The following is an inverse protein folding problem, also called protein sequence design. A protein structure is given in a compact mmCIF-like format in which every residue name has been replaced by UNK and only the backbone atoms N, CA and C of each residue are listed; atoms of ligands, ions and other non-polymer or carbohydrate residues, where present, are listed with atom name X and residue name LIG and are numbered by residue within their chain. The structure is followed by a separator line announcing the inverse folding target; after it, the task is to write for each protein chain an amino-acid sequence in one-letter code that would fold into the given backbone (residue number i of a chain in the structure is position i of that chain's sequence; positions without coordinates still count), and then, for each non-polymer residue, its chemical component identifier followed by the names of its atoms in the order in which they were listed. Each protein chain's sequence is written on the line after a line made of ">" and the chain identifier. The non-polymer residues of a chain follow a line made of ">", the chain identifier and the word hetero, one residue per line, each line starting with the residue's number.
data_IF_016054381019
#
_entry.id   IF_016054381019
#
_cell.length_a   1.000
_cell.length_b   1.000
_cell.length_c   1.000
_cell.angle_alpha   90.00
_cell.angle_beta   90.00
_cell.angle_gamma   90.00
#
_symmetry.space_group_name_H-M   'P 1'
#
loop_
_entity.id
_entity.type
_entity.pdbx_description
1 polymer ?
#
# COMPACT_ATOMS: atom_id res chain seq x y z
N UNK A 1 -33.87 -26.87 33.02
CA UNK A 1 -33.25 -27.06 31.73
C UNK A 1 -33.02 -25.89 31.40
N UNK A 2 -31.15 -25.56 31.27
CA UNK A 2 -30.82 -24.34 30.95
C UNK A 2 -30.75 -23.92 29.16
N UNK A 3 -31.18 -22.76 28.72
CA UNK A 3 -31.45 -22.18 27.64
C UNK A 3 -30.40 -22.96 27.13
N UNK A 4 -29.81 -23.47 25.96
CA UNK A 4 -28.72 -24.05 25.32
C UNK A 4 -28.22 -22.34 24.27
N UNK A 5 -27.02 -21.86 24.96
CA UNK A 5 -26.90 -20.36 24.22
C UNK A 5 -27.19 -20.43 22.71
N UNK A 6 -27.24 -19.82 21.82
CA UNK A 6 -26.82 -19.53 20.18
C UNK A 6 -25.73 -19.06 19.78
N UNK A 7 -25.05 -19.11 18.51
CA UNK A 7 -24.05 -18.84 17.75
C UNK A 7 -23.40 -17.50 18.28
N UNK A 8 -24.42 -16.58 18.69
CA UNK A 8 -24.07 -15.23 18.89
C UNK A 8 -24.21 -14.69 20.50
N UNK A 9 -24.81 -15.27 20.76
CA UNK A 9 -24.62 -15.37 22.62
C UNK A 9 -23.19 -15.95 23.02
N UNK A 10 -22.54 -17.39 22.26
CA UNK A 10 -21.34 -17.81 22.48
C UNK A 10 -20.67 -16.85 22.29
N UNK A 11 -20.41 -16.38 20.79
CA UNK A 11 -19.93 -15.47 20.39
C UNK A 11 -19.40 -14.60 21.22
N UNK A 12 -20.36 -13.64 21.52
CA UNK A 12 -20.76 -12.31 22.28
C UNK A 12 -19.60 -12.55 23.61
N UNK A 13 -19.90 -13.72 24.54
CA UNK A 13 -19.41 -14.13 25.78
C UNK A 13 -17.55 -14.60 25.58
N UNK A 14 -17.53 -14.75 24.21
CA UNK A 14 -15.75 -14.90 23.94
C UNK A 14 -15.20 -13.69 24.22
N UNK A 15 -16.38 -12.78 23.02
CA UNK A 15 -15.75 -11.37 22.88
C UNK A 15 -15.35 -10.67 24.41
N UNK A 16 -16.44 -10.98 24.99
CA UNK A 16 -16.77 -10.20 26.65
C UNK A 16 -15.50 -10.70 27.90
N UNK A 17 -15.00 -11.87 27.84
CA UNK A 17 -14.02 -12.31 28.04
C UNK A 17 -12.75 -12.21 27.69
N UNK A 18 -12.64 -12.56 26.45
CA UNK A 18 -11.09 -11.60 25.51
C UNK A 18 -10.41 -10.21 26.22
N UNK A 19 -11.92 -9.09 26.41
CA UNK A 19 -11.46 -7.52 26.69
C UNK A 19 -10.94 -8.05 28.40
N UNK A 20 -11.33 -8.78 28.92
CA UNK A 20 -10.86 -8.54 30.30
C UNK A 20 -9.50 -9.10 30.42
N UNK A 21 -9.05 -9.72 29.57
CA UNK A 21 -7.64 -10.14 29.13
C UNK A 21 -6.27 -8.87 28.95
N UNK A 22 -5.47 -8.90 29.58
CA UNK A 22 -4.12 -8.20 29.05
C UNK A 22 -3.35 -8.61 28.21
N UNK A 23 -3.61 -8.72 26.64
CA UNK A 23 -3.09 -9.03 25.66
C UNK A 23 -1.85 -7.98 25.22
N UNK A 24 -1.00 -8.64 24.74
CA UNK A 24 0.64 -7.75 24.64
C UNK A 24 0.92 -7.72 23.04
N UNK A 25 1.00 -6.53 22.53
CA UNK A 25 1.72 -6.50 21.45
C UNK A 25 3.12 -6.81 21.42
N UNK A 26 3.56 -7.84 20.27
CA UNK A 26 4.32 -8.39 19.97
C UNK A 26 5.14 -7.69 18.83
N UNK A 27 4.11 -6.92 18.24
CA UNK A 27 4.64 -6.90 16.51
C UNK A 27 4.81 -5.55 16.80
N UNK A 28 6.17 -4.90 15.80
CA UNK A 28 6.56 -3.82 16.06
C UNK A 28 6.94 -3.19 14.59
N UNK A 29 6.31 -2.01 13.87
CA UNK A 29 6.12 -1.50 12.93
C UNK A 29 7.73 -0.41 12.95
N UNK A 30 8.91 -0.99 12.83
CA UNK A 30 9.88 0.06 13.55
C UNK A 30 10.11 1.45 11.97
N UNK A 31 9.36 1.17 11.07
CA UNK A 31 9.24 1.94 10.37
C UNK A 31 8.42 3.08 10.48
N UNK A 32 7.22 2.71 10.92
CA UNK A 32 6.10 3.73 11.12
C UNK A 32 5.97 3.53 12.89
N UNK A 33 7.08 3.52 13.97
CA UNK A 33 7.25 3.64 15.32
C UNK A 33 5.48 3.25 15.80
N UNK A 34 5.28 2.22 15.33
CA UNK A 34 4.37 1.54 16.40
C UNK A 34 4.16 -0.19 16.48
N UNK A 35 3.48 -0.35 17.84
CA UNK A 35 3.52 -1.74 17.99
C UNK A 35 1.71 -2.27 17.56
N UNK A 36 1.51 -3.19 17.18
CA UNK A 36 0.44 -4.11 16.57
C UNK A 36 0.28 -5.60 17.46
N UNK A 37 -0.36 -6.28 17.11
CA UNK A 37 -0.86 -7.68 17.78
C UNK A 37 -0.41 -8.61 16.41
N UNK A 38 0.64 -9.32 16.73
CA UNK A 38 0.57 -10.77 16.32
C UNK A 38 -0.61 -11.94 16.49
N UNK A 39 -0.59 -12.79 15.49
CA UNK A 39 -1.42 -13.66 15.59
C UNK A 39 -1.22 -14.88 17.01
N UNK A 40 -0.37 -14.69 17.59
CA UNK A 40 0.82 -15.56 18.68
C UNK A 40 0.16 -14.87 20.19
N UNK A 41 -0.23 -13.68 19.34
CA UNK A 41 -0.72 -12.88 21.02
C UNK A 41 -2.12 -12.87 21.66
N UNK A 42 -2.67 -12.91 20.62
CA UNK A 42 -4.41 -13.70 20.85
C UNK A 42 -4.50 -14.90 20.49
N UNK A 43 -4.40 -15.68 19.31
CA UNK A 43 -4.84 -16.53 19.04
C UNK A 43 -4.84 -17.98 20.07
N UNK A 44 -4.03 -17.82 21.21
CA UNK A 44 -4.22 -19.20 22.15
C UNK A 44 -5.24 -18.77 22.85
N UNK A 45 -5.05 -17.44 23.10
CA UNK A 45 -6.31 -17.33 24.40
C UNK A 45 -7.92 -17.44 23.22
N UNK A 46 -7.90 -16.87 22.40
CA UNK A 46 -9.22 -17.23 21.13
C UNK A 46 -9.72 -18.20 21.56
N UNK A 47 -8.93 -19.27 20.80
CA UNK A 47 -8.83 -20.68 21.16
C UNK A 47 -9.64 -21.55 22.40
N UNK A 48 -8.89 -21.15 23.63
CA UNK A 48 -9.48 -21.44 25.19
C UNK A 48 -10.60 -20.93 25.29
N UNK A 49 -11.10 -19.73 24.63
CA UNK A 49 -12.50 -19.14 25.29
C UNK A 49 -13.32 -20.05 24.03
N UNK A 50 -12.87 -19.88 22.68
CA UNK A 50 -13.85 -20.52 21.74
C UNK A 50 -13.79 -22.51 22.51
N UNK A 51 -13.10 -22.94 22.90
CA UNK A 51 -13.02 -23.93 23.31
C UNK A 51 -14.18 -24.31 24.38
N UNK A 52 -14.07 -23.12 25.77
CA UNK A 52 -14.80 -23.23 26.55
C UNK A 52 -17.03 -22.91 26.71
N UNK A 53 -16.41 -22.00 25.51
CA UNK A 53 -17.89 -21.82 25.23
C UNK A 53 -18.64 -22.74 23.68
N UNK A 54 -18.31 -23.94 23.15
CA UNK A 54 -18.23 -24.68 22.46
C UNK A 54 -18.81 -24.05 20.92
N UNK A 55 -17.58 -22.99 20.53
CA UNK A 55 -17.04 -22.79 19.07
C UNK A 55 -15.58 -23.25 18.52
N UNK A 56 -15.80 -23.32 17.16
CA UNK A 56 -14.54 -23.91 16.12
C UNK A 56 -14.58 -22.61 15.28
N UNK A 57 -13.31 -22.17 15.22
CA UNK A 57 -12.71 -21.59 14.02
C UNK A 57 -11.85 -22.15 13.20
N UNK A 58 -12.59 -21.54 11.77
CA UNK A 58 -11.48 -22.27 10.38
C UNK A 58 -11.46 -21.30 9.63
N UNK A 59 -10.37 -21.33 9.44
CA UNK A 59 -9.40 -20.58 8.56
C UNK A 59 -9.51 -20.32 7.13
N UNK A 60 -10.30 -20.45 5.29
CA UNK A 60 -9.65 -20.43 4.27
C UNK A 60 -9.23 -19.49 4.05
N UNK A 61 -8.52 -20.03 2.68
CA UNK A 61 -7.75 -18.67 1.96
C UNK A 61 -7.60 -19.12 0.52
N UNK A 62 -8.00 -18.29 -0.35
CA UNK A 62 -8.05 -18.56 -1.99
C UNK A 62 -7.39 -17.15 -2.93
N UNK A 63 -7.30 -17.52 -4.07
CA UNK A 63 -6.89 -16.42 -4.96
C UNK A 63 -7.60 -14.70 -4.24
N UNK A 64 -9.15 -14.83 -4.24
CA UNK A 64 -10.10 -13.77 -3.99
C UNK A 64 -10.15 -13.18 -2.94
N UNK A 65 -10.24 -13.99 -1.98
CA UNK A 65 -10.55 -14.00 -0.33
C UNK A 65 -10.03 -14.70 0.22
N UNK A 66 -10.00 -14.38 1.58
CA UNK A 66 -10.04 -15.34 3.00
C UNK A 66 -10.79 -15.00 3.38
N UNK A 67 -11.18 -15.76 4.56
CA UNK A 67 -12.65 -16.24 5.05
C UNK A 67 -12.44 -16.90 6.55
N UNK A 68 -12.73 -16.68 7.78
CA UNK A 68 -13.18 -17.16 9.28
C UNK A 68 -14.27 -17.36 9.26
N UNK A 69 -14.60 -18.44 9.20
CA UNK A 69 -15.82 -19.08 9.88
C UNK A 69 -15.34 -19.58 11.64
N UNK A 70 -16.86 -19.06 11.75
CA UNK A 70 -16.90 -19.65 13.66
C UNK A 70 -18.38 -20.24 13.34
N UNK A 71 -18.00 -21.73 14.03
CA UNK A 71 -19.14 -22.69 14.07
C UNK A 71 -19.45 -22.95 15.96
N UNK A 72 -21.25 -22.99 15.68
CA UNK A 72 -21.28 -23.95 16.69
C UNK A 72 -21.31 -25.39 17.09
N UNK A 73 -20.06 -25.83 17.50
CA UNK A 73 -19.84 -27.21 18.01
C UNK A 73 -20.72 -28.32 18.57
N UNK A 74 -22.04 -27.14 18.93
CA UNK A 74 -22.92 -28.55 19.43
C UNK A 74 -24.53 -27.98 18.27
N UNK A 75 -24.26 -27.19 17.22
CA UNK A 75 -25.20 -26.90 16.26
C UNK A 75 -24.56 -26.36 15.19
N UNK A 76 -23.90 -27.39 14.14
CA UNK A 76 -22.84 -26.66 13.52
C UNK A 76 -23.72 -26.09 12.08
N UNK A 77 -25.16 -25.84 12.08
CA UNK A 77 -25.89 -25.19 10.80
C UNK A 77 -25.92 -23.59 11.66
N UNK A 78 -25.40 -23.64 12.59
CA UNK A 78 -25.68 -22.26 13.31
C UNK A 78 -24.09 -21.91 12.97
N UNK A 79 -23.94 -20.81 11.84
CA UNK A 79 -22.31 -20.61 11.66
C UNK A 79 -22.44 -18.71 11.41
N UNK A 80 -20.85 -18.08 11.54
CA UNK A 80 -20.99 -17.10 10.93
C UNK A 80 -19.57 -17.07 9.90
N UNK A 81 -19.59 -16.17 8.96
CA UNK A 81 -18.39 -16.13 8.22
C UNK A 81 -18.16 -14.41 7.98
N UNK A 82 -16.60 -14.30 8.42
CA UNK A 82 -16.03 -13.47 7.87
C UNK A 82 -15.42 -13.32 6.66
N UNK A 83 -15.14 -11.89 6.00
CA UNK A 83 -14.17 -12.07 4.95
C UNK A 83 -13.44 -10.76 4.51
N UNK A 84 -12.83 -11.15 3.77
CA UNK A 84 -12.27 -9.98 3.36
C UNK A 84 -11.09 -10.20 2.21
N UNK A 85 -11.53 -9.37 1.17
CA UNK A 85 -10.78 -9.82 -0.26
C UNK A 85 -9.33 -9.78 -0.20
N UNK A 86 -8.59 -10.38 -0.99
CA UNK A 86 -7.02 -11.13 -0.83
C UNK A 86 -6.73 -10.24 -2.40
N UNK A 87 -5.41 -9.68 -1.83
CA UNK A 87 -4.30 -8.98 -2.65
C UNK A 87 -2.91 -9.74 -2.15
N UNK A 88 -2.11 -10.48 -3.08
CA UNK A 88 -0.96 -11.03 -3.17
C UNK A 88 0.18 -9.99 -2.90
N UNK A 89 0.27 -9.89 -1.77
CA UNK A 89 1.70 -9.16 -1.27
C UNK A 89 3.09 -9.08 -2.17
N UNK A 90 3.68 -8.06 -2.73
CA UNK A 90 4.70 -8.53 -3.36
C UNK A 90 6.29 -7.86 -2.86
N UNK A 91 6.53 -8.74 -1.50
CA UNK A 91 7.75 -8.10 -0.84
C UNK A 91 8.80 -8.83 -1.53
N UNK A 92 9.82 -7.16 -1.58
CA UNK A 92 11.19 -7.13 -2.26
C UNK A 92 11.77 -8.37 -1.51
N UNK A 93 12.02 -9.29 -2.35
CA UNK A 93 13.33 -10.45 -2.66
C UNK A 93 13.20 -11.02 -1.99
N UNK A 94 11.67 -11.25 -1.89
CA UNK A 94 10.87 -12.90 -1.14
C UNK A 94 10.28 -13.84 -2.36
N UNK A 95 10.59 -14.47 -2.38
CA UNK A 95 9.68 -16.11 -3.13
C UNK A 95 8.46 -15.79 -2.97
N UNK A 96 7.93 -16.20 -4.33
CA UNK A 96 6.35 -15.88 -4.83
C UNK A 96 5.59 -17.33 -3.59
N UNK A 97 5.88 -18.63 -2.62
CA UNK A 97 5.26 -18.78 -1.74
C UNK A 97 5.57 -17.67 -0.38
N UNK A 98 6.36 -17.54 0.27
CA UNK A 98 7.14 -16.34 0.86
C UNK A 98 5.83 -15.09 0.80
N UNK A 99 5.65 -14.99 -0.25
CA UNK A 99 4.28 -13.46 -0.57
C UNK A 99 3.01 -13.92 -0.14
N UNK A 100 2.78 -15.16 -0.87
CA UNK A 100 1.79 -16.06 -0.13
C UNK A 100 1.67 -16.01 1.05
N UNK A 101 2.27 -16.66 1.90
CA UNK A 101 2.49 -16.99 3.40
C UNK A 101 2.01 -15.69 3.95
N UNK A 102 2.91 -14.66 3.81
CA UNK A 102 2.48 -13.34 4.31
C UNK A 102 1.25 -12.92 4.11
N UNK A 103 0.82 -12.75 2.94
CA UNK A 103 -0.51 -12.72 2.82
C UNK A 103 -1.39 -13.30 3.42
N UNK A 104 -1.07 -14.25 3.26
CA UNK A 104 -2.10 -15.39 4.25
C UNK A 104 -2.45 -14.94 5.88
N UNK A 105 -1.08 -14.72 6.46
CA UNK A 105 -0.85 -14.62 7.49
C UNK A 105 -1.59 -13.19 8.03
N UNK A 106 -1.09 -12.24 7.34
CA UNK A 106 -2.06 -10.79 7.38
C UNK A 106 -3.70 -10.61 7.30
N UNK A 107 -3.82 -11.83 6.61
CA UNK A 107 -5.30 -11.66 6.15
C UNK A 107 -6.27 -12.28 7.22
N UNK A 108 -5.19 -13.32 7.66
CA UNK A 108 -5.74 -14.25 9.12
C UNK A 108 -5.66 -13.47 10.38
N UNK A 109 -4.65 -12.43 10.62
CA UNK A 109 -5.07 -11.87 11.54
C UNK A 109 -6.21 -10.72 11.66
N UNK A 110 -6.05 -10.18 10.35
CA UNK A 110 -6.84 -9.22 10.36
C UNK A 110 -8.53 -9.60 10.46
N UNK A 111 -8.91 -10.58 9.86
CA UNK A 111 -9.90 -11.58 10.24
C UNK A 111 -10.47 -11.68 11.63
N UNK A 112 -9.32 -12.08 12.12
CA UNK A 112 -9.45 -12.66 13.60
C UNK A 112 -9.87 -11.35 14.70
N UNK A 113 -8.89 -10.38 14.50
CA UNK A 113 -9.03 -8.62 15.19
C UNK A 113 -10.95 -8.44 14.77
N UNK A 114 -11.28 -8.45 13.45
CA UNK A 114 -12.60 -8.23 13.23
C UNK A 114 -13.45 -8.68 14.27
N UNK A 115 -13.44 -10.42 13.80
CA UNK A 115 -14.34 -11.51 14.18
C UNK A 115 -14.37 -11.20 16.16
N UNK A 116 -13.54 -11.01 16.78
CA UNK A 116 -13.78 -11.01 17.83
C UNK A 116 -13.49 -9.30 18.71
N UNK A 117 -13.44 -8.74 17.92
CA UNK A 117 -13.64 -7.05 18.20
C UNK A 117 -12.44 -6.80 19.41
N UNK A 118 -11.17 -7.15 18.44
CA UNK A 118 -10.25 -6.98 19.27
C UNK A 118 -9.45 -5.11 18.77
N UNK A 119 -9.87 -4.48 19.94
CA UNK A 119 -9.58 -2.77 19.66
C UNK A 119 -7.52 -2.77 19.60
N UNK A 120 -7.17 -2.46 18.50
CA UNK A 120 -6.04 -2.01 17.91
C UNK A 120 -6.13 -0.15 18.16
N UNK A 121 -5.30 0.60 18.17
CA UNK A 121 -5.41 2.23 18.17
C UNK A 121 -5.18 1.99 16.58
N UNK A 122 -5.74 2.29 15.55
CA UNK A 122 -5.70 2.58 14.28
C UNK A 122 -4.39 3.36 13.99
N UNK A 123 -3.92 2.80 12.73
CA UNK A 123 -2.86 3.19 12.20
C UNK A 123 -3.29 4.54 11.91
N UNK A 124 -4.50 5.08 11.64
CA UNK A 124 -4.82 6.46 11.43
C UNK A 124 -4.50 7.66 12.51
N UNK A 125 -4.56 7.28 13.83
CA UNK A 125 -4.59 7.89 14.88
C UNK A 125 -2.72 8.27 15.19
N UNK A 126 -1.92 7.32 14.81
CA UNK A 126 -0.84 7.09 15.14
C UNK A 126 0.18 8.01 13.98
N UNK A 127 -0.29 8.83 13.31
CA UNK A 127 0.18 9.80 13.02
C UNK A 127 0.84 9.51 11.11
N UNK A 128 0.16 9.75 10.00
CA UNK A 128 0.44 10.01 8.56
C UNK A 128 1.41 9.20 8.43
N UNK A 129 1.02 7.88 7.83
CA UNK A 129 1.65 7.43 6.96
C UNK A 129 1.68 8.12 5.49
N UNK A 130 2.38 9.08 5.19
CA UNK A 130 2.16 9.98 4.07
C UNK A 130 2.86 8.66 3.29
N UNK A 131 1.54 8.00 2.16
CA UNK A 131 2.28 7.30 1.66
C UNK A 131 2.49 8.25 -0.04
N UNK A 132 1.93 9.33 0.25
CA UNK A 132 2.78 10.37 -0.93
C UNK A 132 4.33 10.52 -0.18
N UNK A 133 4.46 10.73 0.79
CA UNK A 133 5.92 11.35 1.19
C UNK A 133 6.67 9.76 1.14
N UNK A 134 6.08 8.85 1.56
CA UNK A 134 6.78 7.68 1.08
C UNK A 134 7.11 6.99 -0.19
N UNK A 135 6.32 7.47 -1.03
CA UNK A 135 6.42 6.89 -2.87
C UNK A 135 7.25 8.06 -3.17
N UNK A 136 7.26 9.26 -2.68
CA UNK A 136 8.40 10.20 -2.90
C UNK A 136 9.30 10.02 -2.88
N UNK A 137 9.65 8.94 -2.13
CA UNK A 137 11.81 8.84 -1.68
C UNK A 137 11.60 7.69 -2.20
N UNK A 138 10.80 6.87 -2.85
CA UNK A 138 11.18 5.96 -3.76
C UNK A 138 11.74 5.95 -5.07
N UNK A 139 12.39 5.10 -5.65
CA UNK A 139 13.38 5.23 -6.82
C UNK A 139 12.21 5.16 -7.78
N UNK A 140 12.48 6.02 -8.57
CA UNK A 140 11.10 6.50 -9.88
C UNK A 140 11.59 4.71 -11.00
N UNK A 141 10.15 4.35 -11.50
CA UNK A 141 9.90 3.36 -12.43
C UNK A 141 11.05 3.30 -13.28
N UNK A 142 11.27 2.34 -14.13
CA UNK A 142 11.73 1.93 -14.87
C UNK A 142 11.17 2.85 -16.46
N UNK A 143 9.78 2.78 -16.53
CA UNK A 143 9.04 3.72 -17.41
C UNK A 143 9.24 5.22 -17.71
N UNK A 144 8.95 5.90 -15.91
CA UNK A 144 9.77 6.94 -15.70
C UNK A 144 10.74 7.82 -16.13
N UNK A 145 12.06 7.02 -16.01
CA UNK A 145 13.31 6.72 -16.03
C UNK A 145 13.63 6.98 -18.02
N UNK A 146 12.89 5.91 -18.42
CA UNK A 146 12.81 6.30 -20.37
C UNK A 146 12.40 7.55 -20.33
N UNK A 147 10.87 7.86 -19.58
CA UNK A 147 10.28 9.56 -20.10
C UNK A 147 11.29 10.48 -20.09
N UNK A 148 12.01 10.53 -18.98
CA UNK A 148 12.78 11.39 -18.58
C UNK A 148 13.91 11.67 -19.82
N UNK A 149 14.46 10.55 -20.06
CA UNK A 149 15.66 10.27 -20.77
C UNK A 149 14.99 11.04 -22.28
N UNK A 150 14.44 10.69 -22.90
CA UNK A 150 13.37 10.88 -24.02
C UNK A 150 13.40 12.35 -24.11
N UNK A 151 12.90 13.22 -23.10
CA UNK A 151 12.57 14.79 -23.11
C UNK A 151 13.78 15.19 -22.77
N UNK A 152 14.67 14.92 -21.83
CA UNK A 152 16.33 14.93 -22.19
C UNK A 152 16.73 15.42 -23.52
N UNK A 153 16.31 14.33 -24.17
CA UNK A 153 17.16 14.26 -25.65
C UNK A 153 16.33 15.18 -26.56
N UNK A 154 15.14 15.35 -26.63
CA UNK A 154 14.36 16.20 -27.31
C UNK A 154 14.83 17.93 -26.98
N UNK A 155 14.58 18.17 -26.10
CA UNK A 155 15.14 19.31 -25.27
C UNK A 155 16.43 19.89 -25.49
N UNK A 156 17.59 18.77 -25.85
CA UNK A 156 18.92 18.94 -25.95
C UNK A 156 19.42 19.58 -24.48
N UNK A 157 18.79 18.68 -23.66
CA UNK A 157 19.20 19.18 -22.00
C UNK A 157 21.05 18.99 -21.62
N UNK A 158 21.66 19.47 -21.34
CA UNK A 158 22.87 18.73 -20.85
C UNK A 158 22.70 18.21 -19.75
N UNK A 159 22.87 16.56 -19.91
CA UNK A 159 22.70 15.34 -18.92
C UNK A 159 23.34 15.55 -17.83
N UNK A 160 24.48 15.77 -17.55
CA UNK A 160 25.39 16.22 -16.40
C UNK A 160 24.79 17.22 -15.63
N UNK A 161 24.62 18.51 -16.22
CA UNK A 161 23.73 19.59 -15.52
C UNK A 161 22.59 18.96 -14.80
N UNK A 162 21.94 18.53 -15.25
CA UNK A 162 20.16 18.19 -14.75
C UNK A 162 20.20 16.88 -13.82
N UNK A 163 21.48 15.96 -13.80
CA UNK A 163 21.79 15.12 -12.93
C UNK A 163 21.86 15.88 -11.93
N UNK A 164 23.22 17.00 -11.85
CA UNK A 164 23.71 17.49 -10.64
C UNK A 164 22.35 18.32 -9.93
N UNK A 165 21.45 19.01 -10.96
CA UNK A 165 20.51 19.80 -9.63
C UNK A 165 19.55 19.01 -9.44
N UNK A 166 19.83 17.49 -9.41
CA UNK A 166 18.72 16.85 -8.78
C UNK A 166 19.48 15.42 -7.59
N UNK A 167 20.72 16.05 -7.64
CA UNK A 167 21.77 15.41 -7.07
C UNK A 167 21.49 13.93 -7.12
N UNK A 168 21.67 13.37 -8.07
CA UNK A 168 21.68 11.95 -8.61
C UNK A 168 22.56 11.89 -9.64
N UNK A 169 23.50 10.37 -9.96
CA UNK A 169 24.36 10.06 -10.84
C UNK A 169 24.02 9.47 -12.27
N UNK A 170 22.83 9.00 -12.00
CA UNK A 170 21.83 8.26 -13.02
C UNK A 170 20.49 8.75 -12.96
N UNK A 171 19.42 8.72 -14.35
CA UNK A 171 18.39 9.17 -14.17
C UNK A 171 17.01 8.10 -12.88
N UNK A 172 17.85 6.90 -13.22
CA UNK A 172 17.25 5.58 -12.70
C UNK A 172 17.34 5.97 -11.08
N UNK A 173 18.33 6.57 -10.47
CA UNK A 173 18.73 6.85 -9.09
C UNK A 173 17.41 7.80 -8.74
N UNK A 174 16.59 8.81 -9.47
CA UNK A 174 15.82 9.93 -9.08
C UNK A 174 14.82 9.30 -8.17
N UNK A 175 14.59 10.14 -7.29
CA UNK A 175 13.15 9.87 -6.55
C UNK A 175 11.64 10.00 -7.09
N UNK A 176 10.71 8.91 -6.62
CA UNK A 176 9.10 9.15 -7.60
C UNK A 176 9.12 11.15 -7.08
N UNK A 177 8.81 11.51 -5.82
CA UNK A 177 8.95 12.74 -6.14
C UNK A 177 9.55 13.94 -6.53
N UNK A 178 10.14 14.05 -7.16
CA UNK A 178 11.70 14.36 -8.58
C UNK A 178 10.81 14.58 -9.51
N UNK A 179 10.02 13.04 -10.16
CA UNK A 179 9.69 13.16 -11.44
C UNK A 179 8.64 13.88 -11.93
N UNK A 180 7.91 14.90 -11.02
CA UNK A 180 6.61 16.16 -11.74
C UNK A 180 7.77 17.00 -11.49
N UNK A 181 8.91 17.30 -10.95
CA UNK A 181 9.68 18.81 -11.09
C UNK A 181 10.55 18.69 -12.37
N UNK A 182 11.49 17.13 -12.40
CA UNK A 182 11.67 16.99 -13.53
C UNK A 182 11.19 17.09 -14.91
N UNK A 183 10.45 16.66 -15.10
CA UNK A 183 9.20 16.97 -16.31
C UNK A 183 8.43 18.44 -16.67
N UNK A 184 8.34 18.68 -15.32
CA UNK A 184 8.06 20.55 -15.47
C UNK A 184 9.01 21.68 -16.17
N UNK A 185 10.31 21.01 -15.62
CA UNK A 185 11.57 21.88 -16.15
C UNK A 185 11.52 21.90 -17.62
N UNK A 186 11.53 20.23 -17.79
CA UNK A 186 11.92 19.71 -19.86
C UNK A 186 10.59 20.49 -20.42
N UNK A 187 9.52 20.22 -19.83
CA UNK A 187 8.59 20.68 -20.51
C UNK A 187 8.52 22.67 -20.75
N UNK A 188 8.54 23.12 -19.62
CA UNK A 188 9.07 24.62 -20.00
C UNK A 188 10.18 24.44 -21.02
N UNK A 189 11.34 24.23 -20.95
CA UNK A 189 12.09 24.02 -22.05
C UNK A 189 11.82 23.97 -23.63
N UNK A 190 11.33 22.88 -23.37
CA UNK A 190 10.44 22.84 -24.59
C UNK A 190 9.16 23.78 -25.39
N UNK A 191 8.60 24.04 -24.08
CA UNK A 191 8.09 25.43 -24.84
C UNK A 191 8.54 26.59 -25.33
N UNK A 192 9.71 26.95 -24.64
CA UNK A 192 10.95 28.15 -24.74
C UNK A 192 11.88 28.24 -26.71
N UNK A 193 11.72 26.57 -26.76
CA UNK A 193 12.13 26.37 -28.06
C UNK A 193 11.41 26.49 -28.82
N UNK A 194 10.35 25.76 -28.64
CA UNK A 194 8.88 26.37 -29.98
C UNK A 194 8.78 27.27 -29.83
N UNK A 195 8.37 28.19 -29.18
CA UNK A 195 8.22 30.07 -29.32
C UNK A 195 9.27 30.61 -29.81
N UNK A 196 10.87 30.05 -29.53
CA UNK A 196 12.28 30.59 -30.31
C UNK A 196 11.97 30.32 -31.48
N UNK A 197 11.52 29.23 -32.28
CA UNK A 197 11.22 28.98 -33.40
C UNK A 197 10.56 29.67 -34.42
N UNK A 198 9.18 29.72 -33.85
CA UNK A 198 8.58 30.35 -33.95
C UNK A 198 8.56 31.69 -34.50
N UNK A 199 9.29 32.44 -32.98
CA UNK A 199 9.98 33.73 -33.66
C UNK A 199 10.94 33.84 -34.39
N UNK A 200 11.74 32.71 -34.66
CA UNK A 200 13.00 33.48 -36.08
C UNK A 200 12.05 32.85 -37.09
N UNK A 201 10.84 31.68 -37.59
CA UNK A 201 10.13 31.63 -38.95
C UNK A 201 9.67 32.90 -39.14
N UNK A 202 8.67 33.71 -38.20
CA UNK A 202 8.04 35.18 -38.58
C UNK A 202 9.14 36.29 -38.50
N UNK A 203 10.26 36.14 -38.59
CA UNK A 203 11.13 36.94 -39.26
C UNK A 203 12.21 36.57 -40.20
N UNK A 204 12.10 35.03 -40.54
CA UNK A 204 12.18 35.13 -41.87
C UNK A 204 11.37 35.72 -43.16
N UNK A 205 10.05 35.23 -42.65
CA UNK A 205 9.03 35.70 -43.21
C UNK A 205 8.71 37.07 -43.73
N UNK A 206 9.02 37.76 -42.75
CA UNK A 206 8.82 39.20 -43.13
C UNK A 206 10.21 39.66 -43.69
N UNK A 207 11.27 39.43 -43.77
CA UNK A 207 12.35 39.74 -44.61
C UNK A 207 12.02 39.53 -46.05
N UNK A 208 11.71 38.52 -46.36
CA UNK A 208 10.85 37.82 -48.19
C UNK A 208 10.23 39.03 -48.45
N UNK A 209 9.20 39.38 -47.69
CA UNK A 209 7.58 40.37 -47.66
C UNK A 209 8.74 41.44 -48.29
N UNK A 210 9.52 42.35 -47.51
CA UNK A 210 10.36 43.26 -48.13
C UNK A 210 11.60 43.74 -49.18
N UNK A 211 11.80 42.03 -49.42
CA UNK A 211 12.72 42.09 -50.91
C UNK A 211 11.80 41.89 -52.41
N UNK A 212 10.20 41.59 -52.46
CA UNK A 212 9.81 41.36 -53.52
C UNK A 212 8.73 42.81 -53.84
N UNK A 213 9.48 44.16 -53.30
CA UNK A 213 8.57 45.60 -53.62
C UNK A 213 10.30 46.33 -54.00
N UNK A 214 10.71 45.60 -55.19
CA UNK A 214 11.35 46.24 -56.55
C UNK A 214 11.30 46.10 -57.78
#
# INVERSE_FOLDING_TARGET
>A
MSEKLNLYAKLQNVRVELQKKKLKKSGVNKYSNYTYFELQDFLPEINKLCYENGLSTIFNFNEDYAQLLIVNIEDPSQHETFSTPVQIATLKGAAAMQNIGATQSYARRYLYIMAFEIAENDLIDAGNIDEEAEIAKSKITPVKAVIIKKAIEETKTDMAKFLNYFNVSKVQEMKEGQFAEAMAMLDKKKADIAKALNDFNESEVGIQESEAVW
#
